data_IF_119381424722
#
_entry.id   IF_119381424722
#
_cell.length_a   1.000
_cell.length_b   1.000
_cell.length_c   1.000
_cell.angle_alpha   90.00
_cell.angle_beta   90.00
_cell.angle_gamma   90.00
#
_symmetry.space_group_name_H-M   'P 1'
#
loop_
_entity.id
_entity.type
_entity.pdbx_description
1 polymer ?
#
# COMPACT_ATOMS: atom_id res chain seq x y z
N UNK A 1 -3.55 36.74 15.41
CA UNK A 1 -4.50 35.93 15.86
C UNK A 1 -3.46 34.83 16.00
N UNK A 2 -3.41 34.47 17.88
CA UNK A 2 -2.42 33.43 18.09
C UNK A 2 -2.87 32.14 17.42
N UNK A 3 -2.24 31.65 16.42
CA UNK A 3 -2.41 30.11 15.54
C UNK A 3 -2.14 29.28 16.85
N UNK A 4 -3.04 28.52 17.77
CA UNK A 4 -2.83 27.25 18.41
C UNK A 4 -2.67 26.25 17.24
N UNK A 5 -1.97 26.18 17.28
CA UNK A 5 -1.00 24.71 16.33
C UNK A 5 -2.07 23.72 17.12
N UNK A 6 -3.18 22.58 16.00
CA UNK A 6 -3.88 21.38 16.27
C UNK A 6 -3.08 20.74 17.69
N UNK A 7 -3.41 20.31 18.33
CA UNK A 7 -2.86 19.01 19.31
C UNK A 7 -2.67 17.85 18.59
N UNK A 8 -1.75 17.05 18.07
CA UNK A 8 -1.66 15.89 17.71
C UNK A 8 -1.91 14.25 18.45
N UNK A 9 -2.03 13.16 17.44
CA UNK A 9 -2.38 12.13 19.01
C UNK A 9 -1.53 11.86 19.58
N UNK A 10 -0.32 11.90 19.05
CA UNK A 10 1.24 11.53 18.69
C UNK A 10 2.17 11.97 20.17
N UNK A 11 1.46 13.55 20.31
CA UNK A 11 1.90 14.42 21.39
C UNK A 11 1.40 13.45 22.46
N UNK A 12 0.25 12.65 22.73
CA UNK A 12 0.18 11.89 23.86
C UNK A 12 1.26 10.98 24.27
N UNK A 13 2.19 10.51 23.61
CA UNK A 13 3.57 9.81 23.22
C UNK A 13 4.52 10.78 23.84
N UNK A 14 4.65 11.73 22.89
CA UNK A 14 5.51 12.35 22.65
C UNK A 14 5.47 13.78 23.19
N UNK A 15 4.73 14.39 23.58
CA UNK A 15 4.65 15.62 24.30
C UNK A 15 4.99 15.24 25.47
N UNK A 16 5.41 17.00 26.14
CA UNK A 16 5.57 17.26 27.41
C UNK A 16 6.52 17.00 28.09
N UNK A 17 7.19 17.24 29.26
CA UNK A 17 8.50 16.67 29.93
C UNK A 17 8.16 15.51 31.41
N UNK A 18 7.13 15.01 31.43
CA UNK A 18 7.02 13.95 32.06
C UNK A 18 7.84 12.63 31.38
N UNK A 19 8.00 12.02 32.94
CA UNK A 19 8.59 10.63 32.42
C UNK A 19 7.89 10.02 31.41
N UNK A 20 6.54 9.78 31.23
CA UNK A 20 6.24 8.80 30.36
C UNK A 20 6.64 9.45 28.24
N UNK A 21 6.81 10.65 28.62
CA UNK A 21 6.81 11.04 27.24
C UNK A 21 8.92 10.94 27.48
N UNK A 22 9.41 11.01 28.30
CA UNK A 22 10.90 10.71 28.08
C UNK A 22 11.24 9.37 28.28
N UNK A 23 9.98 8.38 28.37
CA UNK A 23 10.60 7.11 28.03
C UNK A 23 10.55 6.62 26.66
N UNK A 24 8.82 7.39 25.91
CA UNK A 24 8.60 6.78 24.51
C UNK A 24 9.69 7.52 23.84
N UNK A 25 10.28 8.91 23.52
CA UNK A 25 11.03 9.89 23.02
C UNK A 25 12.44 9.09 23.15
N UNK A 26 12.91 9.13 24.05
CA UNK A 26 14.17 7.89 24.34
C UNK A 26 14.37 6.85 23.60
N UNK A 27 13.39 5.80 23.74
CA UNK A 27 13.05 4.55 22.92
C UNK A 27 13.32 4.70 21.78
N UNK A 28 12.46 6.10 21.33
CA UNK A 28 12.65 6.04 19.53
C UNK A 28 13.90 6.94 19.46
N UNK A 29 14.41 7.30 20.04
CA UNK A 29 15.92 7.94 19.94
C UNK A 29 17.08 6.98 19.41
N UNK A 30 16.62 5.96 20.10
CA UNK A 30 17.96 4.51 19.96
C UNK A 30 18.26 4.32 18.36
N UNK A 31 17.31 4.86 17.86
CA UNK A 31 17.54 4.70 16.18
C UNK A 31 18.31 5.64 15.36
N UNK A 32 18.68 6.75 16.18
CA UNK A 32 19.33 8.19 15.63
C UNK A 32 18.29 9.20 15.07
N UNK A 33 17.33 9.49 15.41
CA UNK A 33 16.25 9.97 15.26
C UNK A 33 16.46 11.50 16.41
N UNK A 34 16.43 12.79 15.50
CA UNK A 34 16.81 13.65 16.38
C UNK A 34 15.93 14.76 17.17
N UNK A 35 16.57 15.35 18.36
CA UNK A 35 15.14 15.42 19.38
C UNK A 35 13.96 16.19 18.80
N UNK A 36 14.27 17.32 17.90
CA UNK A 36 13.44 18.29 17.01
C UNK A 36 12.41 16.75 16.36
N UNK A 37 12.27 15.90 16.08
CA UNK A 37 11.55 15.11 15.11
C UNK A 37 10.48 15.19 16.26
N UNK A 38 10.45 14.89 17.43
CA UNK A 38 9.62 15.11 18.58
C UNK A 38 8.71 16.27 19.09
N UNK A 39 8.91 17.34 18.03
CA UNK A 39 8.20 18.86 18.42
C UNK A 39 6.80 18.78 18.09
N UNK A 40 5.43 17.77 17.95
CA UNK A 40 4.22 17.64 17.50
C UNK A 40 4.29 17.89 16.26
N UNK A 41 5.30 17.38 14.91
CA UNK A 41 5.13 17.59 13.88
C UNK A 41 4.34 16.25 13.48
N UNK A 42 3.45 16.17 12.50
CA UNK A 42 2.72 15.13 11.98
C UNK A 42 3.90 13.62 12.05
N UNK A 43 3.16 12.91 12.79
CA UNK A 43 3.72 11.23 12.42
C UNK A 43 3.36 10.55 11.58
N UNK A 44 3.89 10.02 10.48
CA UNK A 44 3.49 9.36 9.05
C UNK A 44 3.40 7.81 9.73
N UNK A 45 2.75 6.91 9.75
CA UNK A 45 2.89 5.67 9.79
C UNK A 45 2.83 5.32 7.77
N UNK A 46 4.41 4.32 7.71
CA UNK A 46 3.77 3.47 6.40
C UNK A 46 3.83 2.35 6.48
N UNK A 47 2.76 1.98 6.39
CA UNK A 47 2.08 0.45 6.71
C UNK A 47 2.54 -0.37 5.34
N UNK A 48 3.21 -1.08 5.83
CA UNK A 48 3.90 -2.06 4.41
C UNK A 48 3.72 -3.41 4.07
N UNK A 49 3.02 -3.62 3.11
CA UNK A 49 2.78 -5.02 2.90
C UNK A 49 4.20 -5.70 1.71
N UNK A 50 5.26 -5.34 2.12
CA UNK A 50 6.51 -6.32 1.51
C UNK A 50 6.49 -7.71 2.16
N UNK A 51 7.07 -8.35 1.05
CA UNK A 51 7.80 -9.96 2.04
C UNK A 51 7.97 -10.42 0.76
N UNK A 52 8.83 -11.05 1.30
CA UNK A 52 9.94 -12.00 -0.10
C UNK A 52 8.74 -13.25 -0.55
N UNK A 53 8.10 -13.85 0.38
CA UNK A 53 6.75 -14.70 0.32
C UNK A 53 5.37 -13.80 -0.22
N UNK A 54 5.66 -12.63 -0.54
CA UNK A 54 4.46 -11.91 -1.46
C UNK A 54 5.31 -11.28 -2.56
N UNK A 55 5.36 -11.89 -3.81
CA UNK A 55 6.22 -11.23 -5.26
C UNK A 55 5.86 -10.26 -5.84
N UNK A 56 4.34 -10.36 -5.69
CA UNK A 56 3.46 -8.77 -6.29
C UNK A 56 4.20 -7.46 -5.47
N UNK A 57 4.45 -8.00 -4.25
CA UNK A 57 4.81 -6.89 -3.22
C UNK A 57 6.22 -6.59 -2.96
N UNK A 58 6.92 -7.36 -3.59
CA UNK A 58 8.48 -7.37 -3.32
C UNK A 58 9.29 -5.82 -3.90
N UNK A 59 8.77 -5.22 -4.64
CA UNK A 59 9.44 -3.56 -4.73
C UNK A 59 8.72 -2.70 -3.12
N UNK A 60 8.01 -2.66 -2.75
CA UNK A 60 7.35 -1.77 -2.11
C UNK A 60 8.76 -1.57 -1.29
N UNK A 61 9.64 -1.77 -0.53
CA UNK A 61 10.63 -1.29 0.34
C UNK A 61 11.27 -0.13 -0.49
N UNK A 62 11.51 -0.39 -1.67
CA UNK A 62 12.30 0.96 -2.43
C UNK A 62 10.64 2.03 -2.40
N UNK A 63 9.58 1.72 -2.22
CA UNK A 63 8.57 2.32 -2.52
C UNK A 63 8.31 3.56 -1.60
N UNK A 64 8.55 2.44 0.03
CA UNK A 64 8.92 3.18 0.96
C UNK A 64 9.91 4.08 1.51
N UNK A 65 10.94 4.15 0.62
CA UNK A 65 11.86 5.22 0.65
C UNK A 65 11.59 6.11 -0.16
N UNK A 66 11.08 6.22 -0.97
CA UNK A 66 10.12 7.37 -1.92
C UNK A 66 9.44 7.87 -0.57
N UNK A 67 8.05 7.37 -0.20
CA UNK A 67 7.10 7.89 0.46
C UNK A 67 8.01 8.33 1.74
N UNK A 68 9.10 7.89 1.85
CA UNK A 68 9.77 8.66 3.64
C UNK A 68 10.15 10.15 3.13
N UNK A 69 11.00 10.23 2.06
CA UNK A 69 11.66 11.24 1.05
C UNK A 69 10.17 12.43 1.56
N UNK A 70 9.02 12.13 0.67
CA UNK A 70 7.95 13.07 1.19
C UNK A 70 7.59 13.73 1.69
N UNK A 71 7.72 12.48 2.94
CA UNK A 71 7.23 12.78 4.63
C UNK A 71 8.32 14.13 4.85
N UNK A 72 9.46 13.85 4.78
CA UNK A 72 10.72 14.42 4.98
C UNK A 72 10.22 15.85 4.67
N UNK A 73 10.56 15.93 3.02
CA UNK A 73 10.23 17.30 2.65
C UNK A 73 8.63 17.90 2.80
N UNK A 74 7.82 17.25 3.71
CA UNK A 74 6.41 18.37 3.57
C UNK A 74 6.74 18.53 5.50
N UNK A 75 7.98 18.22 6.26
CA UNK A 75 8.05 18.13 7.59
C UNK A 75 7.41 17.38 8.71
N UNK A 76 7.11 16.07 7.94
CA UNK A 76 6.78 15.07 8.80
C UNK A 76 7.47 14.27 8.93
N UNK A 77 7.54 13.52 10.37
CA UNK A 77 7.94 11.71 10.80
C UNK A 77 7.81 10.80 9.97
N UNK A 78 8.39 9.88 9.51
CA UNK A 78 8.03 8.82 8.49
C UNK A 78 8.63 7.44 9.38
N UNK A 79 7.43 6.90 10.12
CA UNK A 79 7.90 5.84 10.73
C UNK A 79 7.56 4.45 9.77
N UNK A 80 8.31 3.81 9.40
CA UNK A 80 7.63 1.93 8.88
C UNK A 80 7.69 1.15 9.55
N UNK A 81 6.16 0.67 9.54
CA UNK A 81 5.93 -0.80 10.16
C UNK A 81 5.40 -1.98 9.03
N UNK A 82 5.64 -3.08 9.44
CA UNK A 82 4.94 -4.30 8.76
C UNK A 82 3.58 -4.22 9.40
N UNK A 83 3.12 -5.22 8.11
CA UNK A 83 2.15 -5.85 8.49
C UNK A 83 1.88 -7.33 7.97
N UNK A 84 0.92 -8.49 8.41
CA UNK A 84 1.03 -9.35 7.44
C UNK A 84 0.44 -9.36 5.64
N UNK A 85 1.48 -9.97 4.97
CA UNK A 85 1.41 -9.45 3.73
C UNK A 85 0.60 -10.92 2.77
N UNK A 86 -0.54 -10.62 2.25
CA UNK A 86 -1.15 -11.68 1.43
C UNK A 86 -0.47 -12.20 0.44
N UNK A 87 -0.21 -13.07 -0.04
CA UNK A 87 0.79 -13.57 -1.25
C UNK A 87 -0.36 -14.68 -1.98
N UNK A 88 -1.35 -13.96 -2.26
CA UNK A 88 -2.44 -14.79 -2.93
C UNK A 88 -1.45 -16.07 -3.67
N UNK A 89 -0.82 -16.08 -4.36
CA UNK A 89 -0.12 -16.82 -5.07
C UNK A 89 0.24 -18.19 -4.34
N UNK A 90 0.59 -18.34 -2.96
CA UNK A 90 1.02 -18.78 -2.07
C UNK A 90 0.49 -19.15 -1.10
N UNK A 91 -0.55 -18.46 -0.66
CA UNK A 91 -1.08 -19.05 0.98
C UNK A 91 -2.19 -19.33 0.48
N UNK A 92 -2.07 -20.94 1.62
CA UNK A 92 -3.20 -21.74 2.07
C UNK A 92 -3.97 -21.95 2.80
N UNK A 93 -5.28 -22.44 2.73
CA UNK A 93 -6.12 -22.62 1.99
C UNK A 93 -6.40 -21.48 0.44
N UNK A 94 -6.56 -20.32 0.91
CA UNK A 94 -6.65 -19.31 0.34
C UNK A 94 -6.66 -18.44 0.66
N UNK A 95 -5.60 -17.07 0.24
CA UNK A 95 -5.40 -15.77 0.62
C UNK A 95 -6.26 -14.66 1.08
N UNK A 96 -7.57 -15.06 0.48
CA UNK A 96 -9.32 -14.59 1.23
C UNK A 96 -9.55 -14.91 2.98
N UNK A 97 -9.07 -16.01 2.98
CA UNK A 97 -9.45 -16.45 4.49
C UNK A 97 -8.28 -15.40 5.58
N UNK A 98 -7.70 -14.89 5.09
CA UNK A 98 -6.34 -13.94 6.33
C UNK A 98 -6.43 -12.50 5.89
N UNK A 99 -7.59 -12.24 5.15
CA UNK A 99 -7.48 -10.58 5.16
C UNK A 99 -8.68 -9.67 6.00
N UNK A 100 -9.30 -10.85 6.61
CA UNK A 100 -10.01 -10.27 7.92
C UNK A 100 -8.86 -9.74 9.09
N UNK A 101 -7.69 -10.97 9.27
CA UNK A 101 -6.97 -11.10 10.06
C UNK A 101 -5.80 -10.03 9.71
N UNK A 102 -5.43 -9.90 8.20
CA UNK A 102 -4.86 -8.43 8.65
C UNK A 102 -5.43 -7.25 8.53
N UNK A 103 -6.55 -6.52 8.21
CA UNK A 103 -7.01 -5.81 8.35
C UNK A 103 -7.44 -5.43 10.25
N UNK A 104 -7.65 -6.20 11.24
CA UNK A 104 -7.35 -6.26 12.46
C UNK A 104 -6.02 -5.87 12.96
N UNK A 105 -5.10 -6.46 12.13
CA UNK A 105 -3.37 -6.24 12.40
C UNK A 105 -3.24 -5.06 11.63
N UNK A 106 -3.42 -4.72 10.88
CA UNK A 106 -3.55 -3.17 10.89
C UNK A 106 -4.52 -2.33 11.86
N UNK A 107 -5.48 -2.38 11.86
CA UNK A 107 -6.03 -1.75 12.60
C UNK A 107 -5.61 -1.64 13.99
N UNK A 108 -5.08 -2.42 14.88
CA UNK A 108 -4.43 -2.18 16.21
C UNK A 108 -2.57 -1.64 15.90
N UNK A 109 -2.35 -2.03 14.59
CA UNK A 109 -0.77 -1.45 14.76
C UNK A 109 -1.05 -0.21 14.27
N UNK A 110 -1.93 0.51 13.93
CA UNK A 110 -2.34 2.01 13.57
C UNK A 110 -2.73 2.85 14.81
N UNK A 111 -3.57 2.11 15.64
CA UNK A 111 -4.04 2.67 16.75
C UNK A 111 -3.29 2.19 17.64
N UNK A 112 -2.78 1.16 18.64
CA UNK A 112 -2.10 1.10 19.49
C UNK A 112 -0.20 2.16 19.25
N UNK A 113 -0.52 2.41 18.51
CA UNK A 113 1.17 3.64 18.12
C UNK A 113 0.70 4.23 17.85
N UNK A 114 1.72 5.81 18.02
CA UNK A 114 1.78 6.82 18.09
C UNK A 114 1.82 7.74 16.86
N UNK A 115 0.96 7.34 15.55
CA UNK A 115 0.51 7.83 14.47
C UNK A 115 -0.33 8.74 13.77
N UNK A 116 -0.18 9.70 13.21
CA UNK A 116 -1.19 10.73 12.91
C UNK A 116 -1.78 10.66 11.33
N UNK A 117 -1.22 10.12 11.11
CA UNK A 117 -1.55 9.66 9.25
C UNK A 117 -1.27 8.41 9.11
N UNK A 118 -1.42 7.92 8.01
CA UNK A 118 -1.11 6.83 7.45
C UNK A 118 -1.23 6.64 5.90
N UNK A 119 -0.13 5.96 5.47
CA UNK A 119 0.30 5.86 4.26
C UNK A 119 0.25 4.13 3.94
N UNK A 120 -0.85 3.54 3.37
CA UNK A 120 -1.14 2.11 2.81
C UNK A 120 0.07 1.80 1.70
N UNK A 121 0.75 1.00 1.81
CA UNK A 121 1.10 0.37 0.77
C UNK A 121 0.98 -0.49 0.14
N UNK A 122 0.13 -0.98 -0.87
CA UNK A 122 -0.69 -1.86 -1.31
C UNK A 122 -0.13 -2.64 -2.81
N UNK A 123 -0.77 -4.11 -3.04
CA UNK A 123 -0.58 -4.36 -4.39
C UNK A 123 -1.02 -5.68 -4.84
N UNK A 124 -1.21 -7.16 -4.10
CA UNK A 124 -1.45 -8.28 -4.06
C UNK A 124 -2.75 -8.09 -4.02
N UNK A 125 -3.72 -9.09 -4.43
CA UNK A 125 -5.33 -8.59 -4.36
C UNK A 125 -5.48 -8.33 -2.89
N UNK A 126 -5.41 -9.71 -1.78
CA UNK A 126 -5.91 -8.89 -0.33
C UNK A 126 -5.62 -8.30 0.15
N UNK A 127 -4.45 -7.08 -0.27
CA UNK A 127 -3.77 -6.40 0.58
C UNK A 127 -4.45 -5.01 0.69
N UNK A 128 -5.06 -4.25 -0.64
CA UNK A 128 -5.55 -3.52 -0.94
C UNK A 128 -6.69 -3.48 0.29
N UNK A 129 -7.63 -4.19 -0.10
CA UNK A 129 -9.13 -4.50 0.89
C UNK A 129 -8.71 -4.42 1.98
N UNK A 130 -7.68 -5.42 3.03
CA UNK A 130 -6.86 -5.50 4.20
C UNK A 130 -6.91 -4.40 4.76
N UNK A 131 -5.69 -3.44 4.46
CA UNK A 131 -5.56 -2.23 4.92
C UNK A 131 -6.22 -1.51 4.84
N UNK A 132 -7.25 -0.98 3.62
CA UNK A 132 -8.31 -0.05 3.65
C UNK A 132 -9.41 0.20 4.42
N UNK A 133 -9.62 -1.28 4.99
CA UNK A 133 -10.70 -1.82 6.15
C UNK A 133 -10.42 -1.62 7.74
N UNK A 134 -8.58 -1.96 7.41
CA UNK A 134 -7.99 -1.50 9.31
C UNK A 134 -7.59 -0.07 9.02
N UNK A 135 -7.51 0.86 8.46
CA UNK A 135 -7.17 2.26 8.74
C UNK A 135 -8.84 2.39 8.54
N UNK A 136 -9.71 2.32 7.97
CA UNK A 136 -10.99 3.07 7.81
C UNK A 136 -11.69 2.79 9.64
N UNK A 137 -11.36 1.77 9.94
CA UNK A 137 -11.84 1.51 11.31
C UNK A 137 -11.15 2.36 12.58
N UNK A 138 -10.08 3.08 12.19
CA UNK A 138 -9.26 4.01 12.64
C UNK A 138 -9.13 4.96 12.72
N UNK A 139 -9.98 5.65 10.97
CA UNK A 139 -10.43 6.67 10.87
C UNK A 139 -9.10 8.33 11.24
N UNK A 140 -7.90 7.36 10.71
CA UNK A 140 -7.05 8.89 10.90
C UNK A 140 -7.11 9.43 9.25
N UNK A 141 -6.41 10.09 8.86
CA UNK A 141 -5.76 11.11 7.80
C UNK A 141 -5.00 9.14 6.68
N UNK A 142 -5.74 9.32 5.41
CA UNK A 142 -5.19 8.18 4.57
C UNK A 142 -5.16 7.87 3.47
N UNK A 143 -3.69 7.65 3.43
CA UNK A 143 -3.49 7.73 1.62
C UNK A 143 -3.11 6.08 1.15
N UNK A 144 -3.67 5.44 0.03
CA UNK A 144 -3.22 4.12 -0.29
C UNK A 144 -2.26 4.58 -1.35
N UNK A 145 -1.02 3.73 -1.47
CA UNK A 145 -0.27 3.61 -2.78
C UNK A 145 -0.13 2.27 -3.31
N UNK A 146 -0.77 2.18 -4.50
CA UNK A 146 -0.37 0.64 -4.89
C UNK A 146 0.66 0.71 -5.28
N UNK A 147 1.31 -0.67 -5.35
CA UNK A 147 2.35 -1.04 -6.01
C UNK A 147 2.41 -0.92 -7.46
N UNK A 148 1.65 -1.31 -8.05
CA UNK A 148 1.49 -1.10 -10.07
C UNK A 148 1.59 -2.98 -10.27
N UNK A 149 0.79 -2.72 -11.19
CA UNK A 149 1.24 -3.95 -12.09
C UNK A 149 2.67 -4.27 -12.78
N UNK A 150 2.85 -5.80 -13.14
CA UNK A 150 4.01 -5.87 -14.36
C UNK A 150 3.94 -5.28 -15.43
N UNK A 151 5.11 -5.45 -16.54
CA UNK A 151 4.76 -5.11 -17.11
C UNK A 151 4.34 -6.68 -18.06
N UNK A 152 3.93 -6.56 -19.49
CA UNK A 152 3.39 -7.42 -20.29
C UNK A 152 4.60 -8.73 -20.32
N UNK A 153 4.24 -10.09 -20.27
CA UNK A 153 4.92 -10.94 -20.39
C UNK A 153 4.96 -11.58 -21.99
N UNK A 154 6.41 -12.71 -22.10
CA UNK A 154 6.17 -12.43 -23.69
C UNK A 154 6.75 -13.98 -23.52
N UNK A 155 5.91 -14.83 -24.71
CA UNK A 155 6.20 -15.98 -24.81
C UNK A 155 6.59 -16.29 -26.44
N UNK A 156 7.15 -16.16 -27.28
CA UNK A 156 7.43 -17.17 -28.92
C UNK A 156 6.72 -15.72 -29.60
N UNK A 157 7.36 -14.70 -29.42
CA UNK A 157 7.05 -12.79 -29.36
C UNK A 157 5.70 -12.53 -29.47
N UNK A 158 4.84 -13.67 -28.72
CA UNK A 158 3.72 -12.98 -28.45
C UNK A 158 3.15 -12.36 -26.93
N UNK A 159 2.59 -11.94 -26.87
CA UNK A 159 1.90 -11.12 -25.42
C UNK A 159 1.00 -12.29 -24.67
N UNK A 160 1.84 -12.43 -23.29
CA UNK A 160 1.12 -13.24 -22.78
C UNK A 160 0.30 -12.43 -21.39
N UNK A 161 -0.47 -12.99 -20.54
CA UNK A 161 -0.94 -12.34 -19.14
C UNK A 161 -1.37 -13.25 -17.84
N UNK A 162 -0.99 -12.68 -16.98
CA UNK A 162 -1.22 -13.49 -15.58
C UNK A 162 -2.30 -13.60 -15.73
N UNK A 163 -2.26 -14.67 -15.10
CA UNK A 163 -3.70 -15.47 -14.41
C UNK A 163 -4.24 -16.30 -16.50
N UNK A 164 -4.66 -15.42 -16.88
CA UNK A 164 -5.28 -15.90 -18.48
C UNK A 164 -4.53 -16.62 -19.08
N UNK A 165 -3.54 -16.68 -19.32
CA UNK A 165 -2.94 -17.26 -20.50
C UNK A 165 -2.26 -18.73 -19.36
N UNK A 166 -2.59 -18.42 -17.80
CA UNK A 166 -2.29 -20.39 -17.24
C UNK A 166 -3.53 -21.12 -17.56
N UNK A 167 -4.62 -20.60 -17.32
CA UNK A 167 -5.98 -21.24 -17.79
C UNK A 167 -5.85 -21.59 -19.10
N UNK A 168 -5.50 -20.41 -20.36
CA UNK A 168 -5.76 -20.80 -21.85
C UNK A 168 -4.76 -22.07 -22.11
N UNK A 169 -3.55 -21.90 -21.26
CA UNK A 169 -2.19 -23.19 -21.78
C UNK A 169 -2.39 -24.45 -21.02
N UNK A 170 -3.04 -24.10 -19.64
CA UNK A 170 -2.94 -25.93 -19.47
C UNK A 170 -3.98 -26.80 -19.77
N UNK A 171 -5.45 -25.95 -20.71
CA UNK A 171 -6.74 -26.34 -21.38
C UNK A 171 -5.73 -26.81 -23.01
N UNK A 172 -4.69 -26.10 -23.11
CA UNK A 172 -3.94 -26.30 -24.61
C UNK A 172 -3.40 -27.79 -24.35
N UNK A 173 -2.81 -27.61 -23.38
CA UNK A 173 -2.05 -29.28 -23.11
C UNK A 173 -2.62 -30.28 -22.40
N UNK A 174 -3.79 -30.40 -21.78
CA UNK A 174 -4.85 -31.34 -21.76
C UNK A 174 -5.39 -31.55 -23.26
N UNK A 175 -5.73 -30.87 -23.72
CA UNK A 175 -5.98 -30.80 -25.15
C UNK A 175 -4.91 -31.73 -26.30
N UNK A 176 -4.15 -31.86 -26.17
CA UNK A 176 -2.67 -31.89 -27.10
C UNK A 176 -2.30 -31.12 -27.58
N UNK A 177 -2.68 -30.46 -28.01
CA UNK A 177 -2.52 -28.53 -29.38
C UNK A 177 -1.06 -27.95 -28.65
N UNK A 178 -0.69 -27.97 -27.25
CA UNK A 178 0.40 -27.78 -26.72
C UNK A 178 1.75 -28.86 -26.11
N UNK A 179 2.45 -28.79 -26.27
CA UNK A 179 3.59 -29.62 -25.25
C UNK A 179 3.63 -29.24 -24.46
N UNK A 180 4.18 -29.81 -23.17
CA UNK A 180 4.42 -29.79 -21.56
C UNK A 180 5.58 -28.87 -21.81
N UNK A 181 6.40 -29.38 -22.31
CA UNK A 181 7.68 -28.60 -22.68
C UNK A 181 7.00 -27.05 -22.88
N UNK A 182 6.27 -26.78 -23.97
CA UNK A 182 6.26 -25.52 -23.96
C UNK A 182 5.26 -24.67 -22.74
N UNK A 183 4.75 -25.13 -21.93
CA UNK A 183 3.84 -24.73 -20.88
C UNK A 183 5.02 -24.17 -19.80
N UNK A 184 5.72 -25.24 -19.66
CA UNK A 184 6.97 -25.15 -18.70
C UNK A 184 7.68 -23.51 -19.32
N UNK A 185 8.21 -23.69 -20.70
CA UNK A 185 8.70 -22.48 -21.48
C UNK A 185 7.91 -21.54 -21.29
N UNK A 186 6.72 -21.36 -21.26
CA UNK A 186 6.18 -20.27 -20.81
C UNK A 186 6.18 -19.53 -19.90
N UNK A 187 6.42 -20.26 -18.83
CA UNK A 187 6.27 -19.77 -17.51
C UNK A 187 7.44 -18.74 -17.28
N UNK A 188 9.07 -18.50 -17.52
CA UNK A 188 10.10 -17.99 -17.55
C UNK A 188 9.60 -16.66 -18.56
N UNK A 189 8.68 -16.07 -19.42
CA UNK A 189 7.86 -15.33 -19.97
C UNK A 189 6.80 -14.44 -19.19
N UNK A 190 6.62 -14.86 -18.02
CA UNK A 190 5.07 -15.03 -17.97
C UNK A 190 5.22 -13.36 -16.96
N UNK A 191 5.88 -13.80 -15.72
CA UNK A 191 5.93 -13.28 -14.31
C UNK A 191 7.38 -12.39 -14.56
N UNK A 192 8.00 -11.56 -15.30
CA UNK A 192 8.90 -11.16 -15.85
C UNK A 192 9.67 -9.79 -15.11
N UNK A 193 8.72 -9.37 -14.26
CA UNK A 193 9.10 -7.51 -13.63
C UNK A 193 8.58 -7.63 -12.20
N UNK A 194 8.80 -6.88 -11.18
CA UNK A 194 8.16 -6.66 -10.11
C UNK A 194 6.77 -6.09 -10.56
N UNK A 195 5.21 -6.48 -9.39
CA UNK A 195 4.47 -5.78 -9.69
C UNK A 195 3.46 -6.90 -9.64
N UNK A 196 2.18 -6.16 -9.62
CA UNK A 196 0.96 -7.68 -9.16
C UNK A 196 0.25 -7.98 -10.90
N UNK A 197 -0.61 -8.97 -10.78
CA UNK A 197 -1.10 -9.40 -12.18
C UNK A 197 -1.52 -8.39 -13.40
N UNK A 198 -0.69 -8.29 -14.47
CA UNK A 198 -0.84 -7.04 -15.57
C UNK A 198 -2.41 -7.23 -16.58
N UNK A 199 -2.92 -8.39 -16.04
CA UNK A 199 -4.29 -8.20 -16.60
C UNK A 199 -5.55 -7.41 -15.31
N UNK A 200 -6.53 -7.19 -15.61
CA UNK A 200 -7.71 -6.70 -15.11
C UNK A 200 -8.41 -7.87 -14.12
N UNK A 201 -7.31 -8.18 -13.55
CA UNK A 201 -7.56 -9.12 -12.30
C UNK A 201 -7.77 -8.25 -11.27
N UNK A 202 -8.03 -9.30 -9.79
CA UNK A 202 -8.02 -8.27 -8.56
C UNK A 202 -7.67 -7.21 -8.25
N UNK A 203 -6.11 -7.52 -7.99
CA UNK A 203 -5.05 -6.13 -7.76
C UNK A 203 -5.40 -5.10 -8.72
N UNK A 204 -5.56 -5.14 -10.32
CA UNK A 204 -5.73 -4.06 -11.05
C UNK A 204 -6.87 -3.53 -10.32
N UNK A 205 -8.00 -4.11 -10.15
CA UNK A 205 -9.76 -4.02 -9.94
C UNK A 205 -9.33 -2.97 -8.87
N UNK A 206 -8.72 -3.84 -7.98
CA UNK A 206 -8.53 -3.25 -6.82
C UNK A 206 -7.78 -1.64 -6.37
N UNK A 207 -6.75 -1.78 -7.47
CA UNK A 207 -5.72 -0.59 -7.56
C UNK A 207 -6.71 0.81 -8.24
N UNK A 208 -7.79 0.35 -9.27
CA UNK A 208 -8.49 1.06 -9.78
C UNK A 208 -9.59 1.56 -8.82
N UNK A 209 -10.43 0.94 -7.72
CA UNK A 209 -11.44 1.10 -6.66
C UNK A 209 -10.58 1.99 -5.93
N UNK A 210 -9.21 2.06 -5.60
CA UNK A 210 -8.14 2.88 -4.77
C UNK A 210 -8.54 4.17 -5.30
N UNK A 211 -8.22 4.58 -6.84
CA UNK A 211 -7.83 5.88 -7.25
C UNK A 211 -9.55 6.25 -7.23
N UNK A 212 -10.76 5.39 -7.81
CA UNK A 212 -12.30 5.90 -8.07
C UNK A 212 -12.80 6.15 -6.66
N UNK A 213 -12.10 5.56 -5.29
CA UNK A 213 -12.51 6.45 -4.16
C UNK A 213 -12.33 7.13 -3.65
N UNK A 214 -11.17 8.30 -4.54
CA UNK A 214 -10.36 8.81 -4.03
C UNK A 214 -9.42 8.46 -2.87
N UNK A 215 -9.43 7.68 -2.64
CA UNK A 215 -7.92 7.23 -1.61
C UNK A 215 -6.67 7.29 -2.21
N UNK A 216 -6.47 7.19 -2.99
CA UNK A 216 -5.36 7.04 -3.72
C UNK A 216 -4.98 8.59 -4.41
N UNK A 217 -4.02 8.95 -4.94
CA UNK A 217 -3.43 9.79 -5.85
C UNK A 217 -4.00 9.80 -7.23
N UNK A 218 -4.10 10.90 -8.22
CA UNK A 218 -4.21 10.43 -9.79
C UNK A 218 -3.30 9.51 -10.13
N UNK A 219 -3.67 8.60 -11.25
CA UNK A 219 -2.70 7.29 -11.85
C UNK A 219 -2.31 6.65 -10.79
N UNK A 220 -2.94 6.56 -9.52
CA UNK A 220 -2.24 5.50 -8.98
C UNK A 220 -2.40 3.90 -9.42
N UNK A 221 -4.22 3.72 -9.90
CA UNK A 221 -4.26 2.35 -10.97
C UNK A 221 -2.96 2.13 -11.58
N UNK A 222 -2.97 2.38 -12.98
CA UNK A 222 -2.24 1.72 -14.17
C UNK A 222 -0.53 2.01 -13.90
N UNK A 223 -0.19 3.13 -13.05
CA UNK A 223 1.59 3.28 -13.44
C UNK A 223 2.18 1.94 -13.60
N UNK A 224 3.04 1.10 -14.29
CA UNK A 224 3.73 -0.08 -13.72
C UNK A 224 4.62 0.03 -12.77
N UNK A 225 4.78 -1.04 -12.07
CA UNK A 225 5.70 -1.03 -11.17
C UNK A 225 6.99 -0.73 -11.15
N UNK A 226 7.64 -1.63 -11.92
CA UNK A 226 9.26 -0.91 -12.53
C UNK A 226 8.88 0.45 -13.45
N UNK A 227 8.15 1.45 -13.47
CA UNK A 227 8.10 2.47 -14.31
C UNK A 227 8.38 3.46 -13.18
N UNK A 228 9.40 4.89 -13.43
CA UNK A 228 9.96 5.73 -12.46
C UNK A 228 8.68 6.53 -11.72
N UNK A 229 7.61 6.64 -12.81
CA UNK A 229 6.49 7.64 -12.15
C UNK A 229 6.21 6.67 -10.99
N UNK A 230 6.37 5.31 -10.66
CA UNK A 230 5.65 5.04 -9.54
C UNK A 230 6.24 5.32 -8.25
N UNK A 231 7.93 5.80 -8.22
CA UNK A 231 8.50 6.61 -7.29
C UNK A 231 7.85 8.06 -6.59
N UNK A 232 8.03 8.53 -8.10
CA UNK A 232 7.18 9.92 -7.97
C UNK A 232 5.87 9.78 -7.21
N UNK A 233 4.96 9.28 -7.64
CA UNK A 233 3.83 9.40 -6.94
C UNK A 233 3.88 9.11 -5.59
N UNK A 234 4.54 7.68 -5.06
CA UNK A 234 4.78 7.20 -3.94
C UNK A 234 5.33 9.10 -2.80
N UNK A 235 6.22 9.36 -3.50
CA UNK A 235 7.12 10.42 -2.76
C UNK A 235 6.15 12.06 -3.24
N UNK A 236 5.42 12.27 -4.23
CA UNK A 236 4.16 12.49 -3.87
C UNK A 236 3.14 12.56 -2.96
N UNK A 237 2.91 11.16 -2.83
CA UNK A 237 1.63 10.86 -1.70
C UNK A 237 2.33 10.98 -0.77
N UNK A 238 3.81 10.98 -0.35
CA UNK A 238 4.36 11.61 1.22
C UNK A 238 4.25 12.49 1.62
N UNK A 239 4.03 13.76 0.38
CA UNK A 239 4.05 14.99 0.88
C UNK A 239 2.60 15.68 1.49
N UNK A 240 1.80 14.54 0.79
CA UNK A 240 0.12 14.89 0.70
C UNK A 240 -0.56 14.58 1.22
N UNK A 241 -0.04 13.34 2.59
CA UNK A 241 -0.78 12.28 3.64
C UNK A 241 -0.22 13.59 4.91
N UNK A 242 1.24 14.99 5.01
CA UNK A 242 1.14 15.47 5.79
C UNK A 242 0.55 16.46 5.81
N UNK A 243 -0.20 17.12 4.63
CA UNK A 243 -0.99 18.15 4.55
C UNK A 243 -2.42 17.88 5.01
N UNK A 244 -2.81 16.23 4.67
CA UNK A 244 -4.20 16.15 5.11
C UNK A 244 -3.96 15.69 6.52
N UNK A 245 -3.11 15.48 7.16
CA UNK A 245 -2.63 15.53 8.70
C UNK A 245 -2.94 17.30 9.31
N UNK A 246 -2.37 17.84 8.83
CA UNK A 246 -3.11 19.18 8.98
C UNK A 246 -4.29 19.38 8.70
N UNK A 247 -4.80 19.51 7.89
CA UNK A 247 -5.86 19.83 7.50
C UNK A 247 -7.09 19.03 8.48
N UNK A 248 -6.69 17.81 8.66
CA UNK A 248 -7.34 17.23 9.81
C UNK A 248 -8.79 16.08 8.69
N UNK A 249 -8.00 15.68 7.16
CA UNK A 249 -9.05 15.22 6.51
C UNK A 249 -8.88 13.78 6.68
N UNK A 250 -10.02 13.40 6.96
CA UNK A 250 -9.83 11.67 7.68
C UNK A 250 -10.80 11.04 6.20
N UNK A 251 -10.16 9.57 6.55
CA UNK A 251 -10.30 8.89 5.51
C UNK A 251 -12.15 8.59 5.35
N UNK A 252 -12.54 8.51 6.54
CA UNK A 252 -14.64 9.02 6.49
C UNK A 252 -14.75 9.83 5.88
N UNK A 253 -14.17 11.18 5.63
CA UNK A 253 -14.33 12.24 4.74
C UNK A 253 -14.62 11.82 2.67
N UNK A 254 -13.82 11.09 2.69
CA UNK A 254 -13.20 10.65 1.53
C UNK A 254 -14.36 9.29 1.25
N UNK A 255 -14.22 8.60 1.86
CA UNK A 255 -15.29 7.17 1.89
C UNK A 255 -16.85 7.70 1.71
N UNK A 256 -17.08 8.37 1.05
CA UNK A 256 -18.98 8.65 1.30
C UNK A 256 -19.83 7.39 0.52
N UNK A 257 -21.00 7.78 0.49
CA UNK A 257 -21.67 6.62 -0.41
C UNK A 257 -21.56 6.72 -2.00
N UNK A 258 -21.09 8.67 -2.33
CA UNK A 258 -20.87 8.82 -3.63
C UNK A 258 -19.57 8.23 -3.78
N UNK A 259 -18.19 8.49 -3.31
CA UNK A 259 -17.46 8.00 -3.66
C UNK A 259 -17.69 6.32 -3.84
N UNK A 260 -18.20 5.28 -3.07
CA UNK A 260 -18.73 3.60 -3.51
C UNK A 260 -19.84 3.76 -4.49
N UNK A 261 -20.20 5.25 -4.90
CA UNK A 261 -21.05 4.71 -6.43
C UNK A 261 -20.11 4.81 -7.61
N UNK A 262 -19.42 5.75 -7.68
CA UNK A 262 -18.04 6.03 -8.30
C UNK A 262 -17.22 4.67 -8.89
N UNK A 263 -17.03 4.34 -7.75
CA UNK A 263 -15.88 3.09 -7.63
C UNK A 263 -16.85 1.91 -8.41
N UNK A 264 -18.39 1.98 -8.10
CA UNK A 264 -19.52 0.62 -8.81
C UNK A 264 -19.21 0.48 -10.22
N UNK A 265 -19.64 2.02 -10.44
CA UNK A 265 -19.54 2.48 -12.11
C UNK A 265 -18.23 2.23 -12.76
N UNK A 266 -17.23 3.10 -12.19
CA UNK A 266 -15.71 2.21 -12.63
C UNK A 266 -15.72 0.68 -12.79
N UNK A 267 -15.99 0.14 -12.01
CA UNK A 267 -15.58 -1.38 -12.22
C UNK A 267 -16.65 -2.21 -13.48
N UNK A 268 -17.03 -1.51 -13.75
CA UNK A 268 -18.37 -2.29 -14.48
C UNK A 268 -20.07 -2.44 -14.32
#
# INVERSE_FOLDING_TARGET
MTDTKRKLRSEAWFGGEGKNAFMHRSWMKNQGIPADAFDGRPVIGICNTWSELTPCNAHLRALADHVKRGVYEAGGLPLEFPVMSLGESNMRPTAMLFRNLVSMDVEESIRGNPIDGVILLVGCDKTTPALLMGAASCNLPTIAVSGGPMLNGKFRGQDIGSGTHVWKFAEEVKAGRMPVADFLAAEQGQSRSAGSCMTMGTASTMASMVEALGIGMPDNAAIPAVDSRRGVLAQMAGRQIVDLVRRDVTIAEILTRQAFENAIRVNG
#
